data_IF_279444278502
#
_entry.id   IF_279444278502
#
_cell.length_a   1.000
_cell.length_b   1.000
_cell.length_c   1.000
_cell.angle_alpha   90.00
_cell.angle_beta   90.00
_cell.angle_gamma   90.00
#
_symmetry.space_group_name_H-M   'P 1'
#
loop_
_entity.id
_entity.type
_entity.pdbx_description
1 polymer ?
#
# COMPACT_ATOMS: atom_id res chain seq x y z
N UNK A 1 -4.48 -21.16 -5.88
CA UNK A 1 -6.06 -20.67 -5.27
C UNK A 1 -6.22 -20.08 -4.39
N UNK A 2 -5.60 -20.38 -3.13
CA UNK A 2 -6.08 -20.10 -1.84
C UNK A 2 -5.21 -18.58 -1.34
N UNK A 3 -4.64 -17.76 -2.38
CA UNK A 3 -3.80 -16.39 -2.24
C UNK A 3 -5.18 -15.69 -3.04
N UNK A 4 -5.58 -16.18 -4.36
CA UNK A 4 -6.12 -15.15 -5.63
C UNK A 4 -6.98 -13.86 -4.42
N UNK A 5 -8.00 -15.08 -3.60
CA UNK A 5 -8.99 -14.24 -2.82
C UNK A 5 -8.48 -13.37 -2.44
N UNK A 6 -7.31 -13.36 -1.15
CA UNK A 6 -7.28 -12.41 -0.10
C UNK A 6 -6.12 -11.20 -0.85
N UNK A 7 -5.55 -11.48 -2.06
CA UNK A 7 -4.92 -10.25 -2.69
C UNK A 7 -5.95 -9.53 -3.24
N UNK A 8 -7.03 -10.17 -4.05
CA UNK A 8 -7.99 -9.20 -4.59
C UNK A 8 -8.67 -8.86 -3.35
N UNK A 9 -8.83 -8.88 -2.26
CA UNK A 9 -9.90 -8.23 -1.28
C UNK A 9 -8.86 -7.16 -1.15
N UNK A 10 -7.61 -7.35 -0.91
CA UNK A 10 -6.79 -6.14 0.02
C UNK A 10 -6.48 -5.13 -1.61
N UNK A 11 -6.56 -5.41 -2.37
CA UNK A 11 -6.15 -4.31 -3.79
C UNK A 11 -7.62 -3.69 -3.68
N UNK A 12 -8.70 -4.06 -3.94
CA UNK A 12 -10.23 -3.93 -3.86
C UNK A 12 -10.61 -2.92 -2.99
N UNK A 13 -9.95 -3.05 -1.26
CA UNK A 13 -10.35 -2.01 -0.47
C UNK A 13 -8.91 -1.11 -0.22
N UNK A 14 -8.50 -1.25 -1.09
CA UNK A 14 -7.15 -0.03 -1.55
C UNK A 14 -6.34 -0.28 -0.81
N UNK A 15 -6.15 -0.95 0.06
CA UNK A 15 -4.95 -0.98 0.71
C UNK A 15 -3.52 -0.82 0.24
N UNK A 16 -2.62 -0.47 0.85
CA UNK A 16 -1.20 0.21 0.68
C UNK A 16 -0.23 -1.14 0.88
N UNK A 17 0.69 -1.42 -0.45
CA UNK A 17 1.43 -2.51 -0.31
C UNK A 17 2.71 -1.95 -0.63
N UNK A 18 3.80 -1.40 0.42
CA UNK A 18 5.18 -0.84 -0.07
C UNK A 18 5.88 -0.81 -1.09
N UNK A 19 5.50 -2.38 -1.66
CA UNK A 19 6.65 -3.08 -2.38
C UNK A 19 6.07 -2.76 -3.91
N UNK A 20 4.49 -2.88 -3.82
CA UNK A 20 3.75 -2.44 -4.90
C UNK A 20 3.92 -1.27 -4.92
N UNK A 21 4.39 -0.42 -4.26
CA UNK A 21 4.33 1.52 -4.76
C UNK A 21 5.47 1.64 -5.09
N UNK A 22 6.92 1.05 -5.03
CA UNK A 22 7.79 0.75 -5.23
C UNK A 22 8.00 1.15 -6.96
N UNK A 23 6.65 0.14 -7.60
CA UNK A 23 6.63 -0.38 -8.95
C UNK A 23 5.59 0.59 -9.27
N UNK A 24 4.21 1.16 -8.81
CA UNK A 24 3.15 1.71 -9.09
C UNK A 24 3.33 3.45 -9.12
N UNK A 25 4.14 4.14 -8.46
CA UNK A 25 4.66 5.51 -8.14
C UNK A 25 5.59 5.70 -9.02
N UNK A 26 7.07 5.00 -8.82
CA UNK A 26 8.02 5.38 -10.41
C UNK A 26 7.37 5.26 -11.73
N UNK A 27 5.92 4.56 -11.83
CA UNK A 27 5.78 3.98 -13.12
C UNK A 27 4.57 5.38 -13.22
N UNK A 28 3.79 6.15 -12.43
CA UNK A 28 2.89 6.95 -12.47
C UNK A 28 4.04 8.26 -13.30
N UNK A 29 5.10 8.65 -11.95
CA UNK A 29 6.01 9.68 -12.24
C UNK A 29 6.51 9.58 -13.59
N UNK A 30 6.53 8.29 -14.34
CA UNK A 30 7.28 8.78 -15.64
C UNK A 30 6.51 8.70 -16.53
N UNK A 31 5.17 8.13 -16.32
CA UNK A 31 4.04 8.37 -17.46
C UNK A 31 3.82 9.78 -17.64
N UNK A 32 3.46 10.45 -16.31
CA UNK A 32 3.12 11.92 -16.08
C UNK A 32 4.16 13.06 -16.68
N UNK A 33 5.25 12.69 -16.06
CA UNK A 33 6.46 13.73 -16.14
C UNK A 33 7.44 13.67 -17.40
N UNK A 34 7.63 12.70 -17.93
CA UNK A 34 8.49 12.00 -18.72
C UNK A 34 7.95 11.99 -19.96
N UNK A 35 6.60 11.12 -20.28
CA UNK A 35 5.70 11.11 -21.15
C UNK A 35 4.48 11.79 -21.46
N UNK A 36 4.05 13.24 -20.61
CA UNK A 36 3.09 13.71 -20.73
C UNK A 36 2.06 12.93 -21.02
N UNK A 37 2.14 11.94 -20.40
CA UNK A 37 0.58 10.29 -20.15
C UNK A 37 -0.39 10.66 -19.61
N UNK A 38 -1.59 11.23 -19.74
CA UNK A 38 -2.27 11.50 -18.79
C UNK A 38 -4.02 11.08 -18.70
N UNK A 39 -3.87 10.32 -20.26
CA UNK A 39 -4.71 9.72 -20.25
C UNK A 39 -6.47 10.41 -20.07
N UNK A 40 -7.24 9.70 -20.11
CA UNK A 40 -8.52 10.97 -19.96
C UNK A 40 -9.18 10.69 -18.28
N UNK A 41 -8.33 11.75 -17.70
CA UNK A 41 -8.39 12.00 -16.46
C UNK A 41 -8.84 13.12 -16.32
N UNK A 42 -10.18 13.72 -15.66
CA UNK A 42 -11.03 14.72 -15.18
C UNK A 42 -9.66 16.12 -15.05
N UNK A 43 -9.70 16.86 -15.61
CA UNK A 43 -8.70 18.59 -15.72
C UNK A 43 -8.75 18.67 -13.86
N UNK A 44 -9.99 18.71 -13.42
CA UNK A 44 -9.64 18.90 -11.94
C UNK A 44 -8.86 17.87 -10.76
N UNK A 45 -8.91 16.50 -11.07
CA UNK A 45 -7.99 15.41 -10.50
C UNK A 45 -6.65 15.95 -11.57
N UNK A 46 -6.45 15.84 -12.52
CA UNK A 46 -4.86 16.23 -13.10
C UNK A 46 -3.89 16.96 -12.98
N UNK A 47 -4.60 18.58 -12.28
CA UNK A 47 -4.14 19.51 -10.90
C UNK A 47 -3.60 18.73 -9.90
N UNK A 48 -4.23 18.27 -9.18
CA UNK A 48 -4.42 17.32 -8.03
C UNK A 48 -2.99 16.37 -7.81
N UNK A 49 -3.10 15.44 -8.86
CA UNK A 49 -2.12 14.35 -9.31
C UNK A 49 -0.42 14.99 -9.55
N UNK A 50 -0.80 16.46 -10.33
CA UNK A 50 0.30 17.18 -10.37
C UNK A 50 1.28 17.65 -9.65
N UNK A 51 0.63 18.06 -8.11
CA UNK A 51 1.03 18.33 -7.34
C UNK A 51 1.67 17.12 -6.07
N UNK A 52 0.96 16.12 -5.84
CA UNK A 52 1.49 15.00 -5.15
C UNK A 52 2.56 13.72 -6.35
N UNK A 53 2.18 13.79 -7.25
CA UNK A 53 2.82 12.42 -7.96
C UNK A 53 4.17 13.17 -8.12
N UNK A 54 5.19 13.52 -7.16
CA UNK A 54 6.40 14.00 -6.75
C UNK A 54 7.34 13.16 -6.33
N UNK A 55 8.88 13.02 -6.79
CA UNK A 55 9.83 11.79 -5.70
C UNK A 55 9.44 12.22 -4.36
N UNK A 56 9.36 13.24 -4.05
CA UNK A 56 8.90 13.75 -2.73
C UNK A 56 7.70 12.92 -1.99
N UNK A 57 6.44 12.98 -2.74
CA UNK A 57 5.50 11.66 -2.86
C UNK A 57 5.03 10.76 -2.51
N UNK A 58 6.38 10.12 -3.60
CA UNK A 58 6.26 8.76 -3.51
C UNK A 58 7.13 8.33 -1.88
N UNK A 59 7.95 8.95 -1.96
CA UNK A 59 8.54 8.87 -0.59
C UNK A 59 8.13 8.72 0.54
N UNK A 60 6.90 9.70 0.40
CA UNK A 60 6.28 10.03 1.79
C UNK A 60 5.39 8.78 2.00
N UNK A 61 4.79 8.63 0.75
CA UNK A 61 3.50 7.03 0.67
C UNK A 61 4.31 6.09 1.04
N UNK A 62 5.67 5.27 0.31
CA UNK A 62 6.47 4.48 0.56
C UNK A 62 6.56 4.48 1.83
N UNK A 63 7.12 5.41 2.60
CA UNK A 63 7.98 5.36 4.24
C UNK A 63 6.16 5.53 4.95
N UNK A 64 5.36 5.83 4.70
CA UNK A 64 3.94 5.42 5.69
C UNK A 64 3.76 4.15 5.52
N UNK A 65 3.84 3.75 4.03
CA UNK A 65 3.15 1.90 3.72
C UNK A 65 3.77 1.01 4.19
N UNK A 66 5.18 1.24 4.54
CA UNK A 66 6.67 0.71 4.68
C UNK A 66 5.84 0.25 6.61
N UNK A 67 5.47 1.29 6.93
CA UNK A 67 5.72 1.52 8.39
C UNK A 67 4.34 0.59 8.98
N UNK A 68 3.19 1.05 8.26
CA UNK A 68 1.72 0.48 8.24
C UNK A 68 1.86 -1.01 7.98
N UNK A 69 2.78 -1.38 7.02
CA UNK A 69 2.95 -3.40 6.67
C UNK A 69 3.25 -3.40 7.87
N UNK A 70 4.76 -3.13 8.04
CA UNK A 70 5.30 -3.77 9.62
C UNK A 70 4.84 -3.81 10.31
N UNK A 71 3.82 -2.86 10.65
CA UNK A 71 2.76 -3.40 12.21
C UNK A 71 1.68 -3.52 11.94
N UNK A 72 1.32 -4.31 10.74
CA UNK A 72 0.55 -4.80 9.95
C UNK A 72 0.90 -6.90 10.65
N UNK A 73 2.05 -6.74 10.27
CA UNK A 73 2.42 -7.99 9.90
C UNK A 73 2.69 -8.30 11.58
N UNK A 74 3.51 -7.46 12.25
CA UNK A 74 3.57 -7.67 13.73
C UNK A 74 2.54 -8.18 14.80
N UNK A 75 1.48 -7.21 14.54
CA UNK A 75 0.24 -7.85 15.17
C UNK A 75 -0.24 -9.17 14.41
N UNK A 76 -0.60 -9.44 13.51
CA UNK A 76 -1.00 -10.73 12.92
C UNK A 76 -0.27 -12.01 13.51
N UNK A 77 1.39 -11.67 13.47
CA UNK A 77 2.20 -12.48 14.15
C UNK A 77 2.00 -12.77 15.82
N UNK A 78 2.06 -11.35 16.49
CA UNK A 78 1.75 -11.38 17.98
C UNK A 78 0.37 -11.78 18.45
N UNK A 79 -0.55 -11.70 17.64
CA UNK A 79 -1.99 -12.90 17.87
C UNK A 79 -1.89 -14.03 17.45
N UNK A 80 -1.01 -14.73 16.60
CA UNK A 80 -0.97 -15.84 16.39
C UNK A 80 0.12 -16.74 17.56
N UNK A 81 0.27 -16.04 17.83
CA UNK A 81 1.60 -16.21 19.27
C UNK A 81 0.59 -16.64 20.42
N UNK A 82 0.01 -15.47 20.78
CA UNK A 82 -0.53 -15.40 22.04
C UNK A 82 -2.00 -16.76 21.44
N UNK A 83 -2.53 -16.87 20.53
CA UNK A 83 -3.48 -17.72 20.31
C UNK A 83 -2.97 -18.95 20.37
N UNK A 84 -1.37 -19.45 20.31
CA UNK A 84 -1.28 -20.63 20.71
C UNK A 84 -0.53 -20.99 21.88
N UNK A 85 0.63 -19.76 22.56
CA UNK A 85 0.66 -20.14 23.98
C UNK A 85 0.00 -19.65 24.86
N UNK A 86 -1.19 -18.84 24.40
CA UNK A 86 -2.28 -18.20 26.35
C UNK A 86 -2.64 -19.69 26.71
N UNK A 87 -2.09 -20.42 27.50
CA UNK A 87 -2.42 -21.36 28.82
C UNK A 87 -3.59 -20.66 29.68
N UNK A 88 -4.57 -21.30 29.79
CA UNK A 88 -5.83 -20.82 30.84
C UNK A 88 -5.15 -21.51 31.99
N UNK A 89 -4.25 -20.40 33.20
CA UNK A 89 -4.66 -21.23 34.49
C UNK A 89 -5.68 -22.05 34.42
N UNK A 90 -5.85 -22.96 34.98
CA UNK A 90 -6.17 -24.33 36.02
C UNK A 90 -6.10 -23.88 37.24
N UNK A 91 -7.97 -23.42 37.48
CA UNK A 91 -8.60 -22.98 38.96
C UNK A 91 -9.17 -24.20 39.35
#
# INVERSE_FOLDING_TARGET
FTTIFPVMAFVACGFEHCVANMFFLPMGIAAFNTYGYVGDIDPAKLEALSQTLTVGGACYNIGLATLGNIVGGALLVGMMYWLAYHKKKEA
#
